data_IF_143309370966
#
_entry.id   IF_143309370966
#
_cell.length_a   1.000
_cell.length_b   1.000
_cell.length_c   1.000
_cell.angle_alpha   90.00
_cell.angle_beta   90.00
_cell.angle_gamma   90.00
#
_symmetry.space_group_name_H-M   'P 1'
#
loop_
_entity.id
_entity.type
_entity.pdbx_description
1 polymer ?
#
# COMPACT_ATOMS: atom_id res chain seq x y z
N UNK A 1 10.44 1.60 7.97
CA UNK A 1 11.71 2.45 7.23
C UNK A 1 11.27 3.60 7.18
N UNK A 2 12.43 4.34 7.61
CA UNK A 2 12.25 5.75 7.59
C UNK A 2 12.47 6.65 6.35
N UNK A 3 11.87 6.85 5.56
CA UNK A 3 12.13 7.48 4.18
C UNK A 3 11.94 8.93 4.38
N UNK A 4 12.94 9.80 4.03
CA UNK A 4 13.00 11.04 3.60
C UNK A 4 12.87 11.48 2.05
N UNK A 5 11.53 11.12 1.81
CA UNK A 5 11.15 11.97 0.54
C UNK A 5 10.60 13.37 0.66
N UNK A 6 11.51 14.12 -0.06
CA UNK A 6 10.72 15.58 -0.59
C UNK A 6 9.97 16.66 0.70
N UNK A 7 11.18 16.46 2.16
CA UNK A 7 11.09 17.19 3.24
C UNK A 7 10.11 16.61 3.67
N UNK A 8 9.55 15.57 3.48
CA UNK A 8 8.34 15.18 4.14
C UNK A 8 9.06 13.70 5.17
N UNK A 9 8.21 13.57 6.54
CA UNK A 9 8.74 12.04 7.16
C UNK A 9 7.04 11.71 7.11
N UNK A 10 6.91 10.49 7.34
CA UNK A 10 6.38 9.58 6.87
C UNK A 10 6.50 8.67 8.28
N UNK A 11 4.74 8.76 9.61
CA UNK A 11 5.29 8.15 10.25
C UNK A 11 3.66 7.16 10.35
N UNK A 12 3.63 5.75 11.02
CA UNK A 12 2.60 4.92 11.12
C UNK A 12 2.33 5.35 12.34
N UNK A 13 0.47 6.05 12.35
CA UNK A 13 -0.53 6.49 13.99
C UNK A 13 -0.66 5.41 14.17
N UNK A 14 -0.54 4.95 15.46
CA UNK A 14 -1.19 4.10 16.20
C UNK A 14 -2.60 4.68 16.75
N UNK A 15 -2.49 5.64 17.43
CA UNK A 15 -3.32 6.19 18.06
C UNK A 15 -3.77 7.46 17.60
N UNK A 16 -5.12 7.96 17.07
CA UNK A 16 -5.83 9.08 17.26
C UNK A 16 -6.41 9.64 18.49
N UNK A 17 -5.62 11.02 19.18
CA UNK A 17 -6.60 11.50 19.97
C UNK A 17 -7.46 13.22 19.40
N UNK A 18 -7.83 14.05 20.38
CA UNK A 18 -8.14 15.17 20.10
C UNK A 18 -6.62 16.21 19.37
N UNK A 19 -5.94 16.09 20.23
CA UNK A 19 -4.67 16.62 20.19
C UNK A 19 -3.43 16.23 19.99
N UNK A 20 -3.33 15.04 19.49
CA UNK A 20 -2.03 14.38 19.70
C UNK A 20 -2.23 12.73 18.87
N UNK A 21 -1.22 12.41 17.91
CA UNK A 21 -0.95 11.28 17.65
C UNK A 21 0.15 10.66 17.98
N UNK A 22 -0.24 9.34 18.45
CA UNK A 22 0.66 8.35 19.07
C UNK A 22 1.40 7.96 17.15
N UNK A 23 2.89 7.89 17.50
CA UNK A 23 3.20 7.70 16.11
C UNK A 23 4.54 6.71 16.37
N UNK A 24 4.67 4.95 15.76
CA UNK A 24 5.38 4.31 15.61
C UNK A 24 6.77 4.66 15.54
N UNK A 25 8.17 5.19 16.37
CA UNK A 25 9.29 5.59 15.74
C UNK A 25 10.52 4.63 15.58
N UNK A 26 10.20 3.91 16.56
CA UNK A 26 10.70 2.39 15.77
C UNK A 26 9.82 0.73 15.54
N UNK A 27 10.41 0.92 14.16
CA UNK A 27 9.32 -0.91 13.73
C UNK A 27 9.67 -1.80 14.20
N UNK A 28 11.11 -2.17 14.64
CA UNK A 28 11.53 -3.45 15.15
C UNK A 28 10.78 -3.95 16.68
N UNK A 29 10.53 -2.74 17.28
CA UNK A 29 10.55 -3.18 18.69
C UNK A 29 8.83 -2.44 18.83
N UNK A 30 8.08 -1.87 18.14
CA UNK A 30 7.26 -0.98 18.47
C UNK A 30 7.26 0.26 19.40
N UNK A 31 8.18 0.77 19.54
CA UNK A 31 8.32 2.13 20.00
C UNK A 31 7.64 3.37 19.74
N UNK A 32 6.80 3.82 20.57
CA UNK A 32 5.77 5.22 20.07
C UNK A 32 6.23 6.01 20.84
N UNK A 33 6.02 7.71 20.27
CA UNK A 33 6.24 8.38 20.65
C UNK A 33 4.84 9.46 20.47
N UNK A 34 4.52 10.29 21.31
CA UNK A 34 3.31 11.29 20.60
C UNK A 34 3.26 13.05 20.87
N UNK A 35 3.09 12.80 19.05
CA UNK A 35 3.11 13.77 18.41
C UNK A 35 2.07 14.94 18.21
N UNK A 36 1.91 15.86 18.78
CA UNK A 36 1.19 17.14 18.85
C UNK A 36 0.55 17.27 17.19
N UNK A 37 -0.71 17.57 16.91
CA UNK A 37 -1.02 18.09 16.07
C UNK A 37 -0.92 20.08 15.64
N UNK A 38 -0.76 19.95 14.30
CA UNK A 38 -0.35 21.20 13.92
C UNK A 38 -0.56 21.50 12.16
N UNK A 39 -0.42 22.29 11.92
CA UNK A 39 -0.38 22.59 10.25
C UNK A 39 0.44 22.13 9.79
N UNK A 40 1.98 21.28 10.45
CA UNK A 40 2.81 20.61 9.86
C UNK A 40 2.85 19.42 9.87
N UNK A 41 1.67 19.03 10.81
CA UNK A 41 1.66 17.11 10.84
C UNK A 41 -0.14 16.76 10.27
N UNK A 42 -0.13 16.40 9.31
CA UNK A 42 -1.32 15.55 8.74
C UNK A 42 -1.49 14.03 9.27
N UNK A 43 -2.52 14.01 9.08
CA UNK A 43 -3.25 12.41 9.35
C UNK A 43 -3.68 12.00 7.85
N UNK A 44 -3.07 10.82 7.29
CA UNK A 44 -3.77 10.30 6.11
C UNK A 44 -4.37 8.83 6.59
N UNK A 45 -5.72 8.89 6.52
CA UNK A 45 -5.61 7.42 6.53
C UNK A 45 -5.41 6.14 5.53
N UNK A 46 -4.97 4.99 5.74
CA UNK A 46 -4.45 4.02 4.75
C UNK A 46 -5.17 3.99 3.69
N UNK A 47 -6.16 4.34 3.24
CA UNK A 47 -7.19 4.29 2.38
C UNK A 47 -6.65 5.20 1.56
N UNK A 48 -6.26 6.64 2.03
CA UNK A 48 -6.52 7.82 1.41
C UNK A 48 -4.56 8.26 0.82
N UNK A 49 -3.82 7.17 1.69
CA UNK A 49 -2.48 6.99 1.56
C UNK A 49 -2.02 5.92 0.47
N UNK A 50 -3.10 4.95 0.67
CA UNK A 50 -2.41 4.07 -0.68
C UNK A 50 -2.84 4.32 -1.84
N UNK A 51 -4.12 5.55 -2.46
CA UNK A 51 -4.76 5.77 -3.46
C UNK A 51 -3.31 7.11 -3.58
N UNK A 52 -3.05 7.69 -3.13
CA UNK A 52 -1.77 8.14 -3.38
C UNK A 52 -0.55 7.76 -3.78
N UNK A 53 0.01 6.76 -3.30
CA UNK A 53 1.43 5.92 -4.24
C UNK A 53 1.48 6.06 -5.72
N UNK A 54 3.00 6.12 -5.60
CA UNK A 54 3.37 5.87 -6.82
C UNK A 54 2.83 4.49 -7.78
N UNK A 55 3.59 3.49 -6.91
CA UNK A 55 3.01 2.30 -7.01
C UNK A 55 2.82 0.92 -5.88
N UNK A 56 2.32 0.51 -5.56
CA UNK A 56 2.19 -0.72 -4.78
C UNK A 56 2.93 -2.50 -5.78
N UNK A 57 2.91 -3.35 -4.78
CA UNK A 57 3.33 -4.80 -5.24
C UNK A 57 2.78 -5.93 -4.46
N UNK A 58 2.92 -6.80 -4.58
CA UNK A 58 2.67 -7.97 -3.37
C UNK A 58 3.86 -8.29 -3.25
N UNK A 59 4.27 -8.58 -1.82
CA UNK A 59 5.53 -9.33 -1.23
C UNK A 59 6.15 -10.53 -1.80
N UNK A 60 7.45 -10.34 -1.60
CA UNK A 60 7.93 -11.16 -2.57
C UNK A 60 7.86 -12.42 -2.02
N UNK A 61 7.68 -12.42 -0.56
CA UNK A 61 7.73 -14.27 0.11
C UNK A 61 6.08 -14.32 0.41
N UNK A 62 5.03 -13.47 -0.35
CA UNK A 62 3.71 -14.13 -0.22
C UNK A 62 3.47 -14.01 -1.44
N UNK A 63 2.57 -15.39 -1.40
CA UNK A 63 2.25 -16.36 -3.20
C UNK A 63 0.74 -15.28 -3.33
N UNK A 64 0.15 -14.13 -3.00
CA UNK A 64 -0.62 -13.81 -3.12
C UNK A 64 -1.55 -13.61 -4.42
N UNK A 65 -2.77 -14.43 -4.59
CA UNK A 65 -3.29 -14.22 -5.64
C UNK A 65 -3.97 -12.69 -6.41
N UNK A 66 -3.99 -12.73 -7.26
CA UNK A 66 -4.89 -11.47 -8.19
C UNK A 66 -6.28 -11.86 -8.38
N UNK A 67 -7.30 -11.32 -7.39
CA UNK A 67 -8.83 -12.05 -7.55
C UNK A 67 -9.51 -10.86 -8.71
N UNK A 68 -10.94 -11.59 -8.87
CA UNK A 68 -11.68 -10.46 -10.03
C UNK A 68 -12.35 -9.85 -8.76
N UNK A 69 -12.24 -10.14 -7.83
CA UNK A 69 -13.20 -9.24 -6.88
C UNK A 69 -13.25 -9.63 -5.25
N UNK A 70 -12.94 -8.03 -4.76
CA UNK A 70 -12.63 -8.26 -3.57
C UNK A 70 -13.30 -9.25 -2.31
N UNK A 71 -12.89 -11.06 -2.45
CA UNK A 71 -12.91 -11.83 -2.08
C UNK A 71 -12.02 -13.19 -2.01
N UNK A 72 -11.79 -14.01 -1.06
CA UNK A 72 -11.00 -15.01 -1.49
C UNK A 72 -11.67 -16.35 -2.33
N UNK A 73 -12.78 -16.15 -2.18
CA UNK A 73 -13.67 -17.33 -3.32
C UNK A 73 -13.64 -16.69 -4.72
N UNK A 74 -13.12 -15.73 -4.96
CA UNK A 74 -12.92 -15.17 -6.23
C UNK A 74 -12.10 -15.90 -6.92
N UNK A 75 -12.34 -15.65 -8.79
CA UNK A 75 -11.48 -16.28 -9.38
C UNK A 75 -10.19 -15.23 -9.30
N UNK A 76 -9.02 -16.21 -9.61
CA UNK A 76 -7.98 -15.63 -9.73
C UNK A 76 -7.57 -15.32 -11.23
N UNK A 77 -6.71 -13.88 -11.56
CA UNK A 77 -6.39 -13.22 -12.67
C UNK A 77 -4.77 -14.16 -12.53
N UNK A 78 -4.39 -15.26 -13.71
CA UNK A 78 -2.98 -15.19 -13.95
C UNK A 78 -2.59 -13.97 -14.06
N UNK A 79 -1.13 -13.99 -13.33
CA UNK A 79 -0.17 -13.02 -13.54
C UNK A 79 0.63 -13.38 -13.33
N UNK A 80 2.04 -13.57 -14.20
CA UNK A 80 3.66 -13.88 -14.17
C UNK A 80 4.45 -12.80 -14.05
N UNK A 81 3.93 -11.61 -14.37
CA UNK A 81 5.15 -10.48 -14.19
C UNK A 81 5.63 -10.10 -13.21
N UNK A 82 6.51 -9.23 -12.74
CA UNK A 82 7.10 -8.27 -11.82
C UNK A 82 6.25 -7.29 -11.84
N UNK A 83 5.32 -7.72 -10.01
CA UNK A 83 4.52 -6.33 -9.91
C UNK A 83 5.14 -4.92 -10.47
N UNK A 84 4.08 -4.25 -10.58
CA UNK A 84 4.39 -3.01 -11.08
C UNK A 84 3.10 -2.15 -11.07
N UNK A 85 2.07 -1.92 -10.25
CA UNK A 85 0.48 -2.08 -10.27
C UNK A 85 0.13 -0.21 -9.17
N UNK A 86 -0.58 0.60 -9.71
CA UNK A 86 -1.45 1.35 -9.03
C UNK A 86 -3.02 1.18 -8.51
N UNK A 87 -3.04 1.62 -7.69
CA UNK A 87 -4.23 1.88 -6.53
C UNK A 87 -5.35 2.48 -7.19
N UNK A 88 -6.29 1.53 -7.66
CA UNK A 88 -7.56 2.23 -7.86
C UNK A 88 -8.70 2.58 -7.51
N UNK A 89 -8.83 1.39 -6.51
CA UNK A 89 -10.12 1.61 -5.57
C UNK A 89 -9.89 0.70 -4.29
N UNK A 90 -10.30 0.76 -2.91
CA UNK A 90 -9.93 -0.21 -1.80
C UNK A 90 -11.50 -0.71 -1.25
N UNK A 91 -11.62 -1.66 -0.85
CA UNK A 91 -12.47 -2.27 -0.60
C UNK A 91 -12.17 -3.01 0.96
N UNK A 92 -12.37 -2.58 2.22
CA UNK A 92 -12.05 -3.30 3.62
C UNK A 92 -10.21 -3.51 3.26
N UNK A 93 -10.22 -4.74 3.53
CA UNK A 93 -8.92 -5.33 3.26
C UNK A 93 -7.85 -5.17 1.96
N UNK A 94 -8.73 -5.09 0.99
CA UNK A 94 -8.39 -5.32 -0.72
C UNK A 94 -8.40 -3.87 -1.51
N UNK A 95 -7.50 -4.24 -2.34
CA UNK A 95 -7.53 -2.96 -3.06
C UNK A 95 -7.34 -3.39 -4.39
N UNK A 96 -8.25 -2.60 -5.61
CA UNK A 96 -8.42 -2.98 -6.54
C UNK A 96 -6.62 -1.73 -7.38
N UNK A 97 -6.53 -2.81 -7.96
CA UNK A 97 -5.09 -2.84 -8.58
C UNK A 97 -5.27 -2.41 -10.42
N UNK A 98 -3.85 -1.92 -11.19
CA UNK A 98 -4.14 -2.07 -12.61
C UNK A 98 -3.24 -1.64 -13.02
N UNK A 99 -2.16 -2.29 -13.96
CA UNK A 99 -0.76 -1.99 -14.29
C UNK A 99 -0.66 -0.76 -14.60
N UNK A 100 0.61 -0.19 -14.41
CA UNK A 100 0.51 1.36 -14.73
C UNK A 100 1.05 1.63 -15.62
N UNK A 101 0.98 3.17 -16.35
CA UNK A 101 0.97 3.21 -17.34
C UNK A 101 2.67 3.53 -18.04
N UNK A 102 3.71 3.89 -17.07
CA UNK A 102 4.94 3.80 -16.79
C UNK A 102 6.11 2.52 -17.14
N UNK A 103 4.93 1.34 -16.91
CA UNK A 103 5.60 0.70 -16.56
C UNK A 103 5.77 -0.35 -18.29
N UNK A 104 7.21 -0.49 -18.23
CA UNK A 104 7.59 -1.22 -19.42
C UNK A 104 7.23 -2.48 -19.75
N UNK A 105 7.63 -3.15 -20.94
CA UNK A 105 6.82 -4.58 -21.02
C UNK A 105 8.19 -5.48 -20.53
N UNK A 106 9.18 -4.85 -19.75
CA UNK A 106 10.06 -5.64 -19.29
C UNK A 106 9.54 -6.39 -17.49
N UNK A 107 8.42 -5.44 -17.04
CA UNK A 107 7.48 -5.65 -15.82
C UNK A 107 6.72 -6.81 -15.98
N UNK A 108 6.24 -7.50 -17.25
CA UNK A 108 5.44 -8.29 -17.51
C UNK A 108 5.81 -9.59 -17.99
N UNK A 109 5.88 -10.78 -17.50
CA UNK A 109 6.76 -11.97 -18.57
C UNK A 109 5.29 -12.35 -19.57
N UNK A 110 4.08 -12.15 -19.10
CA UNK A 110 2.47 -11.96 -19.59
C UNK A 110 2.34 -10.71 -20.29
N UNK A 111 2.56 -10.64 -21.41
CA UNK A 111 2.57 -9.13 -22.45
C UNK A 111 0.52 -8.58 -21.96
N UNK A 112 0.23 -8.99 -20.67
CA UNK A 112 -0.87 -8.59 -20.63
C UNK A 112 -1.05 -7.68 -19.71
N UNK A 113 -1.10 -6.74 -19.57
CA UNK A 113 -1.49 -5.48 -18.40
C UNK A 113 -3.16 -5.83 -17.60
N UNK A 114 -2.76 -5.73 -16.67
CA UNK A 114 -3.75 -5.90 -15.59
C UNK A 114 -4.80 -4.79 -15.51
N UNK A 115 -5.80 -4.93 -16.23
CA UNK A 115 -7.07 -3.61 -16.41
C UNK A 115 -7.82 -3.23 -15.36
N UNK A 116 -7.65 -4.53 -14.43
CA UNK A 116 -8.42 -4.34 -13.06
C UNK A 116 -8.46 -5.64 -12.51
N UNK A 117 -8.17 -5.90 -10.50
CA UNK A 117 -7.56 -7.05 -10.09
C UNK A 117 -7.71 -6.77 -8.81
N UNK A 118 -8.06 -7.41 -7.57
CA UNK A 118 -8.16 -7.32 -6.40
C UNK A 118 -7.15 -7.80 -5.53
N UNK A 119 -6.26 -7.88 -4.70
CA UNK A 119 -5.34 -7.67 -3.65
C UNK A 119 -5.63 -7.38 -2.59
N UNK A 120 -5.27 -8.09 -1.33
CA UNK A 120 -5.16 -7.70 0.26
C UNK A 120 -4.27 -6.91 0.38
N UNK A 121 -4.22 -5.65 0.74
CA UNK A 121 -3.50 -4.54 0.96
C UNK A 121 -2.79 -5.33 2.88
N UNK A 122 -3.84 -5.40 3.49
CA UNK A 122 -3.58 -6.11 4.82
C UNK A 122 -4.22 -7.24 5.09
N UNK A 123 -3.56 -7.70 6.41
CA UNK A 123 -4.74 -8.69 7.33
C UNK A 123 -4.49 -8.77 8.57
N UNK A 124 -5.46 -8.41 9.33
CA UNK A 124 -5.50 -7.48 10.53
C UNK A 124 -4.69 -6.43 10.75
N UNK A 125 -3.62 -6.42 11.61
CA UNK A 125 -2.67 -5.46 11.63
C UNK A 125 -1.35 -5.52 11.05
N UNK A 126 -1.48 -6.45 10.21
CA UNK A 126 0.09 -6.46 9.57
C UNK A 126 -0.38 -6.13 7.88
N UNK A 127 0.51 -5.17 7.20
CA UNK A 127 0.97 -4.32 5.58
C UNK A 127 0.92 -5.84 5.05
N UNK A 128 0.63 -6.65 4.06
CA UNK A 128 0.85 -7.61 3.41
C UNK A 128 1.40 -7.29 1.69
N UNK A 129 1.43 -5.70 1.82
CA UNK A 129 2.18 -5.32 -0.11
C UNK A 129 2.89 -4.33 -0.07
N UNK A 130 4.04 -3.80 -0.35
CA UNK A 130 4.50 -2.98 -0.80
C UNK A 130 3.96 -1.70 -1.26
N UNK A 131 4.67 -0.91 -1.31
CA UNK A 131 4.35 0.76 -1.16
C UNK A 131 5.32 1.48 -1.87
N UNK A 132 5.33 2.19 -2.91
CA UNK A 132 6.44 3.31 -3.07
C UNK A 132 5.59 4.72 -3.43
N UNK A 133 6.24 5.43 -2.53
CA UNK A 133 5.86 6.98 -2.97
C UNK A 133 6.04 7.64 -4.00
N UNK A 134 7.62 7.20 -4.52
CA UNK A 134 8.26 7.52 -6.02
C UNK A 134 8.50 6.60 -6.47
N UNK A 135 9.27 6.85 -7.88
CA UNK A 135 9.52 5.51 -8.70
C UNK A 135 11.15 5.25 -7.94
#
# INVERSE_FOLDING_TARGET
MLWLDYSSFVFICKTLTNDWFEVIVNNENGESLWLKKSELAKFSSWETYLLEMFGVARLSDESQKIRQQPNDSSEEIKYSGQDCFQVKSMNGDWIEIFTADYCDESYTDSKTKIESGWIKWRQGNKLIIEYYITD
#
